data_IF_370530590846
#
_entry.id   IF_370530590846
#
_cell.length_a   1.000
_cell.length_b   1.000
_cell.length_c   1.000
_cell.angle_alpha   90.00
_cell.angle_beta   90.00
_cell.angle_gamma   90.00
#
_symmetry.space_group_name_H-M   'P 1'
#
loop_
_entity.id
_entity.type
_entity.pdbx_description
1 polymer ?
#
# COMPACT_ATOMS: atom_id res chain seq x y z
N UNK A 1 -10.24 6.63 -17.07
CA UNK A 1 -9.76 7.83 -16.30
C UNK A 1 -8.79 8.46 -16.17
N UNK A 2 -7.80 8.50 -17.02
CA UNK A 2 -6.90 9.56 -17.45
C UNK A 2 -6.93 10.47 -18.45
N UNK A 3 -7.92 10.57 -19.06
CA UNK A 3 -8.33 11.62 -20.20
C UNK A 3 -8.96 12.75 -19.26
N UNK A 4 -8.10 13.61 -19.85
CA UNK A 4 -8.17 15.12 -19.56
C UNK A 4 -7.33 16.14 -19.70
N UNK A 5 -7.32 17.55 -19.47
CA UNK A 5 -6.33 18.36 -19.63
C UNK A 5 -5.10 18.09 -18.54
N UNK A 6 -4.04 17.97 -19.09
CA UNK A 6 -3.04 17.69 -18.68
C UNK A 6 -2.58 16.61 -18.66
N UNK A 7 -3.43 15.36 -19.29
CA UNK A 7 -2.75 14.07 -19.73
C UNK A 7 -3.41 13.38 -20.73
N UNK A 8 -4.06 12.42 -20.54
CA UNK A 8 -4.55 11.81 -22.03
C UNK A 8 -5.55 12.87 -22.84
N UNK A 9 -5.35 13.40 -24.28
CA UNK A 9 -6.28 13.43 -25.06
C UNK A 9 -7.73 12.02 -25.19
N UNK A 10 -7.06 11.18 -25.54
CA UNK A 10 -7.84 9.77 -25.86
C UNK A 10 -7.31 8.50 -25.28
N UNK A 11 -8.24 7.83 -25.28
CA UNK A 11 -8.07 6.32 -24.87
C UNK A 11 -8.75 5.12 -25.53
N UNK A 12 -8.44 3.96 -26.13
CA UNK A 12 -8.59 3.03 -26.67
C UNK A 12 -8.80 2.05 -26.24
N UNK A 13 -10.04 1.35 -25.83
CA UNK A 13 -10.17 0.41 -25.24
C UNK A 13 -10.29 -1.51 -26.15
N UNK A 14 -9.53 -2.29 -25.87
CA UNK A 14 -9.89 -3.50 -26.18
C UNK A 14 -11.07 -4.44 -25.41
N UNK A 15 -11.16 -5.85 -25.59
CA UNK A 15 -11.73 -6.37 -24.45
C UNK A 15 -10.94 -6.47 -23.46
N UNK A 16 -10.87 -7.36 -22.51
CA UNK A 16 -10.58 -7.90 -21.36
C UNK A 16 -9.23 -8.05 -21.83
N UNK A 17 -7.98 -7.64 -20.86
CA UNK A 17 -7.01 -8.16 -21.59
C UNK A 17 -6.19 -8.46 -22.73
N UNK A 18 -7.07 -8.00 -23.74
CA UNK A 18 -6.19 -7.84 -24.88
C UNK A 18 -6.70 -5.99 -25.68
N UNK A 19 -5.33 -6.50 -26.85
CA UNK A 19 -5.37 -4.93 -27.59
C UNK A 19 -6.73 -4.50 -28.22
N UNK A 20 -6.85 -3.29 -28.44
CA UNK A 20 -7.72 -2.84 -29.40
C UNK A 20 -7.87 -3.21 -30.89
N UNK A 21 -8.23 -3.28 -32.04
CA UNK A 21 -8.25 -3.22 -33.31
C UNK A 21 -7.20 -1.94 -33.72
N UNK A 22 -6.82 -2.30 -34.74
CA UNK A 22 -5.79 -1.23 -35.55
C UNK A 22 -7.06 -0.39 -36.29
N UNK A 23 -8.13 -0.48 -36.36
CA UNK A 23 -8.83 0.50 -36.86
C UNK A 23 -9.74 1.30 -35.74
N UNK A 24 -9.90 0.73 -34.53
CA UNK A 24 -10.41 1.25 -33.28
C UNK A 24 -9.44 2.49 -33.12
N UNK A 25 -7.73 2.21 -32.96
CA UNK A 25 -7.06 3.45 -32.88
C UNK A 25 -6.76 4.33 -33.99
N UNK A 26 -6.67 3.62 -34.72
CA UNK A 26 -6.84 4.83 -36.50
C UNK A 26 -7.72 5.78 -36.10
N UNK A 27 -9.08 5.74 -35.87
CA UNK A 27 -10.10 6.28 -35.89
C UNK A 27 -10.10 6.83 -34.32
N UNK A 28 -9.29 7.04 -33.76
CA UNK A 28 -9.65 7.85 -32.20
C UNK A 28 -8.14 8.74 -32.25
N UNK A 29 -7.02 8.16 -33.37
CA UNK A 29 -6.02 9.30 -34.33
C UNK A 29 -6.22 9.92 -34.81
N UNK A 30 -7.32 10.07 -35.26
CA UNK A 30 -8.23 10.71 -36.30
C UNK A 30 -9.18 11.56 -36.11
N UNK A 31 -9.51 10.94 -34.70
CA UNK A 31 -10.41 11.90 -34.19
C UNK A 31 -9.55 13.18 -33.49
N UNK A 32 -8.77 12.85 -32.95
CA UNK A 32 -7.48 14.09 -31.70
C UNK A 32 -6.52 14.26 -32.73
N UNK A 33 -6.07 13.87 -33.54
CA UNK A 33 -4.80 14.50 -33.79
C UNK A 33 -5.09 16.01 -34.85
N UNK A 34 -4.51 17.26 -34.24
CA UNK A 34 -4.43 18.04 -34.63
C UNK A 34 -3.14 18.53 -36.04
N UNK A 35 -2.60 19.88 -36.23
CA UNK A 35 -1.55 20.15 -36.54
C UNK A 35 -0.12 19.85 -36.45
N UNK A 36 -0.27 19.92 -34.66
CA UNK A 36 0.82 19.28 -33.77
C UNK A 36 1.08 18.23 -33.63
N UNK A 37 0.33 17.36 -34.23
CA UNK A 37 0.14 15.65 -34.01
C UNK A 37 -0.29 15.18 -33.11
N UNK A 38 0.13 13.92 -32.85
CA UNK A 38 0.21 12.98 -32.16
C UNK A 38 0.93 11.70 -31.19
N UNK A 39 0.89 11.88 -30.43
CA UNK A 39 2.02 10.98 -29.31
C UNK A 39 1.20 9.66 -28.85
N UNK A 40 1.38 8.61 -29.52
CA UNK A 40 1.14 7.08 -28.83
C UNK A 40 2.09 6.66 -27.90
N UNK A 41 0.87 6.52 -26.27
CA UNK A 41 1.72 6.03 -25.89
C UNK A 41 1.48 4.52 -24.93
N UNK A 42 1.98 3.03 -25.70
CA UNK A 42 1.96 2.26 -25.48
C UNK A 42 2.65 1.33 -24.79
N UNK A 43 1.71 0.51 -24.33
CA UNK A 43 2.54 -0.97 -23.04
C UNK A 43 3.28 -1.92 -24.08
N UNK A 44 4.51 -2.29 -23.52
CA UNK A 44 5.10 -3.26 -23.94
C UNK A 44 3.90 -4.49 -24.05
N UNK A 45 3.63 -4.86 -25.35
CA UNK A 45 2.74 -5.73 -25.45
C UNK A 45 2.61 -6.71 -26.94
N UNK A 46 2.73 -7.30 -27.43
CA UNK A 46 2.81 -7.56 -28.57
C UNK A 46 1.41 -7.45 -29.00
N UNK A 47 0.46 -7.55 -29.17
CA UNK A 47 -0.92 -6.93 -29.27
C UNK A 47 -1.16 -5.37 -29.53
N UNK A 48 -0.91 -5.14 -28.79
CA UNK A 48 -0.52 -3.68 -28.67
C UNK A 48 0.41 -2.72 -29.35
N UNK A 49 1.49 -3.54 -29.76
CA UNK A 49 2.68 -3.05 -30.52
C UNK A 49 2.50 -2.66 -31.75
N UNK A 50 1.71 -4.17 -32.22
CA UNK A 50 1.28 -4.79 -33.67
C UNK A 50 0.19 -3.46 -33.75
N UNK A 51 -0.90 -4.06 -33.23
CA UNK A 51 -1.88 -2.90 -33.36
C UNK A 51 -2.01 -1.17 -33.58
N UNK A 52 -1.19 -0.56 -32.38
CA UNK A 52 -0.87 1.13 -32.51
C UNK A 52 -0.05 1.06 -33.33
N UNK A 53 1.19 0.50 -33.81
CA UNK A 53 1.78 0.46 -34.72
C UNK A 53 1.47 0.57 -36.41
N UNK A 54 0.83 -0.15 -36.73
CA UNK A 54 -0.41 -0.67 -38.07
C UNK A 54 -1.36 0.98 -38.26
N UNK A 55 -1.98 1.04 -36.73
CA UNK A 55 -2.68 2.61 -37.07
C UNK A 55 -1.71 3.70 -37.19
N UNK A 56 -0.42 3.68 -36.77
CA UNK A 56 0.32 5.11 -37.08
C UNK A 56 0.85 4.89 -38.29
N UNK A 57 1.32 3.85 -39.09
CA UNK A 57 1.63 4.09 -40.31
C UNK A 57 0.54 4.57 -41.42
N UNK A 58 -0.70 4.20 -41.12
CA UNK A 58 -1.99 4.55 -42.10
C UNK A 58 -2.17 5.57 -41.73
N UNK A 59 -2.22 6.46 -39.90
CA UNK A 59 -2.36 7.76 -40.37
C UNK A 59 -1.17 8.77 -40.40
N UNK A 60 0.05 8.34 -40.58
CA UNK A 60 1.23 8.67 -41.40
C UNK A 60 0.90 8.89 -42.91
N UNK A 61 0.43 7.77 -43.45
CA UNK A 61 -0.19 7.65 -45.05
C UNK A 61 -1.04 8.97 -44.97
N UNK A 62 -2.22 9.17 -44.50
CA UNK A 62 -3.47 10.25 -43.97
C UNK A 62 -2.51 11.51 -44.32
N UNK A 63 -1.38 11.50 -43.66
CA UNK A 63 -0.50 13.15 -43.60
C UNK A 63 -0.65 13.57 -42.13
N UNK A 64 -0.73 12.45 -41.12
CA UNK A 64 -1.13 12.87 -39.74
C UNK A 64 0.78 13.04 -39.22
N UNK A 65 0.82 13.62 -38.40
CA UNK A 65 2.08 13.45 -37.64
C UNK A 65 1.72 12.34 -36.61
N UNK A 66 2.60 11.60 -36.26
CA UNK A 66 2.21 10.55 -35.13
C UNK A 66 4.06 9.88 -35.17
N UNK A 67 4.07 10.30 -33.55
CA UNK A 67 5.48 9.63 -32.27
C UNK A 67 4.47 8.35 -32.11
N UNK A 68 5.48 7.37 -31.35
CA UNK A 68 5.04 6.33 -30.88
C UNK A 68 6.42 5.86 -29.53
N UNK A 69 5.63 6.10 -28.10
CA UNK A 69 6.36 5.73 -27.30
C UNK A 69 5.78 4.03 -26.88
N UNK A 70 7.13 3.55 -26.34
CA UNK A 70 6.80 1.98 -26.18
C UNK A 70 7.26 1.98 -24.55
N UNK A 71 6.14 1.49 -23.61
CA UNK A 71 6.60 1.62 -22.20
C UNK A 71 6.79 0.62 -21.60
N UNK A 72 8.25 -0.16 -21.06
CA UNK A 72 8.43 -1.07 -20.85
C UNK A 72 9.56 -0.99 -18.95
N UNK A 73 8.66 -0.88 -17.80
CA UNK A 73 8.90 -0.14 -16.97
C UNK A 73 9.11 -1.85 -15.79
N UNK A 74 8.70 -2.97 -16.37
CA UNK A 74 8.71 -4.04 -15.38
C UNK A 74 9.94 -4.67 -15.70
N UNK A 75 10.92 -4.71 -14.04
CA UNK A 75 11.98 -4.95 -13.88
C UNK A 75 11.71 -6.47 -13.53
N UNK A 76 10.79 -7.39 -13.63
CA UNK A 76 10.62 -8.57 -12.62
C UNK A 76 11.31 -9.71 -13.62
N UNK A 77 11.42 -9.44 -14.97
CA UNK A 77 11.60 -10.30 -15.44
C UNK A 77 12.84 -9.77 -16.90
N UNK A 78 14.14 -9.55 -16.17
CA UNK A 78 15.34 -9.11 -17.04
C UNK A 78 15.89 -9.78 -18.24
N UNK A 79 15.45 -10.86 -18.01
CA UNK A 79 16.28 -12.34 -18.78
C UNK A 79 15.42 -12.38 -19.91
N UNK A 80 14.13 -11.58 -20.15
CA UNK A 80 13.39 -11.83 -21.43
C UNK A 80 13.71 -10.51 -22.57
N UNK A 81 13.92 -10.32 -23.47
CA UNK A 81 13.77 -9.75 -24.29
C UNK A 81 13.14 -8.59 -24.73
N UNK A 82 11.77 -8.66 -24.06
CA UNK A 82 10.60 -8.03 -23.93
C UNK A 82 10.37 -7.94 -22.40
N UNK A 83 10.28 -6.78 -21.50
CA UNK A 83 9.93 -5.92 -20.41
C UNK A 83 8.44 -5.97 -20.39
N UNK A 84 7.87 -5.78 -19.83
CA UNK A 84 6.09 -5.57 -19.50
C UNK A 84 6.23 -4.10 -19.51
N UNK A 85 4.65 -3.28 -19.60
CA UNK A 85 4.64 -1.87 -19.23
C UNK A 85 3.38 -2.15 -18.29
N UNK A 86 4.11 -1.65 -16.64
CA UNK A 86 3.07 -1.75 -15.84
C UNK A 86 2.85 -0.01 -15.56
N UNK A 87 2.52 -0.06 -14.49
CA UNK A 87 1.68 1.23 -13.66
C UNK A 87 3.08 2.82 -13.71
N UNK A 88 4.33 2.26 -13.87
CA UNK A 88 4.80 3.65 -14.58
C UNK A 88 4.63 4.29 -15.69
N UNK A 89 3.76 3.72 -16.40
CA UNK A 89 3.06 4.30 -17.88
C UNK A 89 1.98 5.59 -17.45
N UNK A 90 1.69 5.67 -16.29
CA UNK A 90 0.91 6.70 -15.68
C UNK A 90 2.24 7.97 -15.37
N UNK A 91 3.17 7.90 -14.87
CA UNK A 91 4.39 8.81 -15.40
C UNK A 91 4.63 9.50 -16.68
N UNK A 92 4.46 8.56 -17.98
CA UNK A 92 4.78 8.90 -19.04
C UNK A 92 3.24 9.89 -19.16
N UNK A 93 2.04 9.34 -19.04
CA UNK A 93 0.95 10.24 -19.39
C UNK A 93 0.81 11.10 -18.62
N UNK A 94 1.39 11.58 -17.16
CA UNK A 94 0.93 12.55 -16.58
C UNK A 94 2.04 13.78 -17.11
N UNK A 95 3.34 13.24 -17.20
CA UNK A 95 4.46 14.17 -17.83
C UNK A 95 3.87 14.84 -19.21
N UNK A 96 4.43 13.82 -20.21
CA UNK A 96 3.89 13.98 -21.51
C UNK A 96 2.49 14.69 -22.08
N UNK A 97 1.30 14.22 -21.07
CA UNK A 97 0.05 15.22 -20.99
C UNK A 97 0.45 16.58 -20.25
N UNK A 98 1.06 17.04 -19.15
CA UNK A 98 1.15 18.34 -18.78
C UNK A 98 2.60 19.08 -19.70
N UNK A 99 3.34 18.16 -20.42
CA UNK A 99 4.02 19.12 -21.28
C UNK A 99 3.55 20.00 -22.69
N UNK A 100 2.34 18.74 -22.93
CA UNK A 100 1.41 19.07 -24.27
C UNK A 100 0.82 20.29 -24.17
N UNK A 101 -0.33 20.48 -22.86
CA UNK A 101 -0.73 21.38 -22.35
C UNK A 101 -0.13 22.58 -22.34
N UNK A 102 0.95 22.47 -22.03
CA UNK A 102 1.89 23.52 -21.92
C UNK A 102 2.48 24.42 -23.39
N UNK A 103 1.62 23.57 -24.26
CA UNK A 103 2.66 23.82 -25.75
C UNK A 103 3.80 23.46 -25.92
N UNK A 104 4.03 21.99 -25.38
CA UNK A 104 5.47 21.52 -26.11
C UNK A 104 4.89 21.05 -27.27
N UNK A 105 5.97 20.73 -28.31
CA UNK A 105 5.91 20.23 -29.64
C UNK A 105 6.00 18.72 -29.42
N UNK A 106 5.41 18.06 -30.77
CA UNK A 106 5.23 16.72 -30.51
C UNK A 106 6.53 16.01 -30.29
N UNK A 107 7.99 16.64 -30.57
CA UNK A 107 9.54 15.90 -30.24
C UNK A 107 9.90 16.29 -29.61
N UNK A 108 9.54 16.96 -28.70
CA UNK A 108 9.85 17.60 -26.93
C UNK A 108 9.23 16.61 -26.31
N UNK A 109 7.44 16.59 -26.42
CA UNK A 109 6.72 15.97 -25.73
C UNK A 109 7.59 13.91 -26.08
N UNK A 110 8.09 13.74 -27.12
CA UNK A 110 8.04 12.47 -27.59
C UNK A 110 9.89 11.82 -26.74
N UNK A 111 10.79 13.14 -26.90
CA UNK A 111 11.93 13.13 -25.94
C UNK A 111 11.67 12.65 -24.76
N UNK A 112 11.27 13.39 -24.03
CA UNK A 112 10.46 13.61 -22.60
C UNK A 112 9.84 12.40 -21.94
N UNK A 113 8.79 11.94 -23.28
CA UNK A 113 7.99 10.21 -22.76
C UNK A 113 9.42 9.47 -22.70
N UNK A 114 10.27 9.35 -23.87
CA UNK A 114 11.46 8.41 -23.51
C UNK A 114 12.51 8.51 -22.33
N UNK A 115 12.22 9.57 -22.29
CA UNK A 115 13.50 9.73 -20.76
C UNK A 115 12.61 9.17 -19.49
N UNK A 116 11.52 9.97 -19.44
CA UNK A 116 10.66 8.82 -17.97
C UNK A 116 9.81 7.69 -18.50
N UNK A 117 10.24 7.21 -19.32
CA UNK A 117 10.41 5.39 -19.34
C UNK A 117 11.83 5.14 -19.21
N UNK A 118 12.65 5.43 -19.50
CA UNK A 118 14.50 4.57 -19.22
C UNK A 118 14.27 4.79 -17.85
N UNK A 119 13.80 6.22 -16.96
CA UNK A 119 14.06 6.66 -15.65
C UNK A 119 13.06 5.61 -14.73
N UNK A 120 12.22 5.07 -15.47
CA UNK A 120 10.89 4.41 -14.62
C UNK A 120 11.57 2.83 -14.34
N UNK A 121 11.08 2.20 -13.04
CA UNK A 121 10.83 0.69 -12.79
C UNK A 121 9.98 0.69 -12.12
N UNK A 122 9.04 -1.01 -12.42
CA UNK A 122 8.02 -1.20 -11.74
C UNK A 122 7.97 -3.05 -11.21
N UNK A 123 7.66 -3.24 -10.18
CA UNK A 123 7.32 -4.39 -9.76
C UNK A 123 6.31 -4.87 -9.22
N UNK A 124 5.54 -5.78 -8.86
CA UNK A 124 4.06 -5.98 -8.42
C UNK A 124 4.58 -7.12 -7.32
N UNK A 125 3.16 -7.30 -6.59
CA UNK A 125 3.04 -8.74 -5.79
C UNK A 125 1.86 -8.95 -5.58
N UNK A 126 0.85 -10.23 -5.76
CA UNK A 126 -0.16 -10.46 -5.05
C UNK A 126 -0.27 -11.57 -4.38
N UNK A 127 -1.46 -11.67 -3.31
CA UNK A 127 -1.79 -12.94 -2.69
C UNK A 127 -2.68 -13.59 -3.48
N UNK A 128 -3.44 -13.17 -3.76
CA UNK A 128 -4.44 -14.04 -5.00
C UNK A 128 -4.72 -13.61 -6.37
N UNK A 129 -4.92 -14.41 -7.79
CA UNK A 129 -5.25 -14.34 -9.08
C UNK A 129 -6.45 -13.61 -9.45
N UNK A 130 -6.35 -12.77 -10.39
CA UNK A 130 -7.74 -12.43 -11.01
C UNK A 130 -8.50 -13.22 -11.42
N UNK A 131 -9.91 -13.02 -11.20
CA UNK A 131 -11.29 -13.51 -11.64
C UNK A 131 -11.16 -13.11 -13.29
N UNK A 132 -11.19 -13.47 -14.30
CA UNK A 132 -11.64 -13.49 -15.60
C UNK A 132 -12.93 -13.68 -15.36
N UNK A 133 -13.89 -12.80 -16.75
CA UNK A 133 -15.37 -13.22 -16.54
C UNK A 133 -15.57 -14.27 -17.32
N UNK A 134 -16.31 -15.32 -16.88
CA UNK A 134 -16.35 -16.65 -17.85
C UNK A 134 -15.60 -17.63 -17.84
N UNK A 135 -14.71 -17.11 -17.16
CA UNK A 135 -13.39 -18.19 -16.79
C UNK A 135 -13.32 -18.80 -15.08
N UNK A 136 -13.16 -19.98 -14.78
CA UNK A 136 -12.58 -20.07 -13.78
C UNK A 136 -11.73 -19.67 -12.84
N UNK A 137 -11.77 -18.88 -11.76
CA UNK A 137 -10.45 -18.96 -11.28
C UNK A 137 -9.50 -19.24 -10.65
N UNK A 138 -8.42 -18.91 -11.70
CA UNK A 138 -6.94 -19.66 -11.16
C UNK A 138 -6.42 -20.23 -9.47
N UNK A 139 -6.24 -21.04 -9.26
CA UNK A 139 -5.50 -21.07 -7.54
C UNK A 139 -4.25 -21.44 -7.77
N UNK A 140 -3.81 -21.00 -8.46
CA UNK A 140 -1.69 -21.20 -8.55
C UNK A 140 -0.71 -20.65 -6.96
N UNK A 141 -1.77 -19.75 -6.15
CA UNK A 141 -0.97 -18.91 -5.34
C UNK A 141 -1.67 -19.50 -3.85
N UNK A 142 -0.78 -20.64 -3.23
CA UNK A 142 -1.31 -21.23 -1.95
C UNK A 142 -2.19 -20.30 -0.65
N UNK A 143 -2.60 -20.91 0.14
CA UNK A 143 -2.72 -19.60 1.14
C UNK A 143 -1.07 -19.36 2.33
N UNK A 144 -1.39 -18.32 2.36
CA UNK A 144 0.59 -17.69 3.12
C UNK A 144 1.02 -17.55 2.32
N UNK A 145 1.32 -17.56 0.65
CA UNK A 145 2.34 -17.28 -0.16
C UNK A 145 1.61 -15.89 -0.92
N UNK A 146 2.61 -15.53 -1.31
CA UNK A 146 2.38 -14.22 -2.42
C UNK A 146 3.24 -14.70 -3.73
N UNK A 147 3.28 -13.72 -4.92
CA UNK A 147 3.41 -13.95 -6.28
C UNK A 147 4.32 -12.85 -6.62
N UNK A 148 5.58 -12.77 -6.63
CA UNK A 148 6.29 -11.11 -6.90
C UNK A 148 7.01 -11.11 -8.57
N UNK A 149 6.43 -10.19 -9.22
CA UNK A 149 6.38 -9.82 -10.37
C UNK A 149 5.70 -10.11 -11.16
N UNK A 150 3.97 -10.34 -11.28
CA UNK A 150 3.39 -10.96 -11.61
C UNK A 150 3.12 -9.63 -12.66
N UNK A 151 2.35 -10.09 -14.03
CA UNK A 151 1.71 -8.87 -15.15
C UNK A 151 0.24 -8.54 -14.43
N UNK A 152 0.13 -7.67 -15.66
CA UNK A 152 -1.58 -6.61 -15.35
C UNK A 152 -2.32 -7.63 -15.97
N UNK A 153 -2.22 -8.60 -16.77
CA UNK A 153 -3.07 -9.73 -17.35
C UNK A 153 -3.23 -10.70 -16.65
N UNK A 154 -2.86 -11.11 -15.22
CA UNK A 154 -3.10 -12.44 -14.40
C UNK A 154 -1.89 -12.92 -15.27
N UNK A 155 -0.56 -12.54 -15.48
CA UNK A 155 0.44 -13.29 -15.82
C UNK A 155 1.03 -13.82 -14.86
N UNK A 156 1.52 -15.05 -15.04
CA UNK A 156 2.46 -16.36 -13.41
C UNK A 156 3.57 -14.35 -12.81
N UNK A 157 4.05 -14.47 -12.01
CA UNK A 157 5.23 -13.55 -11.54
C UNK A 157 6.39 -14.45 -11.75
N UNK A 158 7.74 -14.10 -10.83
CA UNK A 158 8.57 -14.70 -11.54
C UNK A 158 9.08 -15.87 -10.12
N UNK A 159 8.28 -15.78 -8.79
CA UNK A 159 8.73 -16.70 -7.97
C UNK A 159 7.23 -16.64 -7.01
N UNK A 160 7.34 -17.47 -6.37
CA UNK A 160 6.10 -17.74 -4.92
C UNK A 160 7.00 -17.50 -3.39
N UNK A 161 6.58 -16.22 -2.72
CA UNK A 161 7.14 -16.08 -1.37
C UNK A 161 6.04 -16.44 -0.61
N UNK A 162 6.88 -16.77 0.72
CA UNK A 162 5.80 -16.74 1.93
C UNK A 162 5.53 -15.05 2.43
N UNK A 163 4.44 -15.22 2.67
CA UNK A 163 3.89 -13.97 2.77
C UNK A 163 3.83 -13.70 4.55
N UNK A 164 4.28 -12.92 5.49
CA UNK A 164 4.73 -12.41 6.24
C UNK A 164 4.07 -11.11 6.67
N UNK A 165 3.07 -10.59 6.28
CA UNK A 165 2.56 -9.25 6.30
C UNK A 165 2.99 -8.35 5.63
N UNK A 166 2.46 -7.03 5.22
CA UNK A 166 2.85 -5.97 4.61
C UNK A 166 4.23 -4.95 4.74
N UNK A 167 4.90 -5.37 5.82
CA UNK A 167 6.31 -4.81 5.75
C UNK A 167 7.30 -5.69 5.14
N UNK A 168 7.48 -7.23 5.23
CA UNK A 168 7.70 -7.91 4.52
C UNK A 168 7.93 -8.38 3.11
N UNK A 169 6.42 -7.95 2.76
CA UNK A 169 5.85 -7.57 1.38
C UNK A 169 6.26 -6.59 0.78
N UNK A 170 6.49 -5.44 1.32
CA UNK A 170 7.01 -4.35 0.82
C UNK A 170 8.52 -4.37 0.77
N UNK A 171 9.21 -4.75 1.36
CA UNK A 171 10.74 -5.21 2.01
C UNK A 171 11.16 -5.81 0.15
N UNK A 172 10.44 -7.28 0.20
CA UNK A 172 10.77 -7.58 -1.08
C UNK A 172 10.09 -6.98 -2.35
N UNK A 173 9.80 -6.38 -2.52
CA UNK A 173 9.53 -5.25 -3.56
C UNK A 173 10.66 -4.16 -3.83
N UNK A 174 10.51 -3.66 -2.53
CA UNK A 174 11.70 -2.30 -2.75
C UNK A 174 13.34 -2.81 -2.99
N UNK A 175 13.57 -3.98 -2.14
CA UNK A 175 14.93 -4.74 -2.50
C UNK A 175 15.08 -4.77 -4.06
N UNK A 176 14.01 -5.08 -4.70
CA UNK A 176 14.28 -5.48 -6.13
C UNK A 176 14.17 -4.28 -7.43
N UNK A 177 13.38 -3.17 -6.89
CA UNK A 177 13.65 -2.04 -6.65
C UNK A 177 14.61 -1.53 -6.77
N UNK A 178 15.30 -1.22 -5.65
CA UNK A 178 16.53 -0.53 -5.04
C UNK A 178 17.87 -0.24 -6.03
N UNK A 179 18.07 -2.59 -5.80
CA UNK A 179 18.78 -2.80 -7.01
C UNK A 179 19.13 -2.27 -8.54
N UNK A 180 18.11 -1.39 -9.04
CA UNK A 180 17.27 -0.99 -10.57
C UNK A 180 17.33 0.40 -10.47
N UNK A 181 16.77 0.62 -9.47
CA UNK A 181 16.88 2.35 -9.67
C UNK A 181 17.97 3.21 -9.56
N UNK A 182 18.11 4.35 -10.57
CA UNK A 182 19.02 5.33 -10.87
C UNK A 182 19.27 6.03 -9.60
N UNK A 183 20.32 6.51 -10.00
CA UNK A 183 20.65 8.08 -8.42
C UNK A 183 19.55 8.76 -8.42
N UNK A 184 19.86 9.42 -7.38
CA UNK A 184 19.05 11.02 -7.17
C UNK A 184 17.56 10.39 -6.58
N UNK A 185 17.19 11.55 -6.34
CA UNK A 185 15.76 11.89 -5.95
C UNK A 185 14.28 11.77 -6.53
N UNK A 186 13.32 10.81 -6.25
CA UNK A 186 12.25 10.04 -6.84
C UNK A 186 11.20 10.34 -6.57
N UNK A 187 10.08 10.12 -7.36
CA UNK A 187 8.67 9.77 -7.23
C UNK A 187 8.44 8.43 -7.10
N UNK A 188 7.40 8.12 -6.14
CA UNK A 188 7.27 6.68 -6.04
C UNK A 188 5.65 6.93 -6.33
N UNK A 189 5.20 5.47 -7.30
CA UNK A 189 3.56 5.45 -7.05
C UNK A 189 3.49 4.03 -6.21
N UNK A 190 2.33 3.63 -5.89
CA UNK A 190 2.00 2.60 -4.85
C UNK A 190 0.27 2.62 -5.54
N UNK A 191 0.29 1.55 -6.51
CA UNK A 191 -1.02 1.25 -7.08
C UNK A 191 -1.34 -0.13 -6.60
N UNK A 192 -2.85 -0.15 -6.12
CA UNK A 192 -3.63 -1.26 -5.86
C UNK A 192 -4.04 -2.15 -7.59
N UNK A 193 -4.06 -3.23 -7.49
CA UNK A 193 -4.40 -4.61 -8.63
C UNK A 193 -5.80 -4.80 -9.05
N UNK A 194 -6.70 -3.98 -7.65
CA UNK A 194 -8.19 -4.30 -7.75
C UNK A 194 -8.71 -4.35 -6.74
N UNK A 195 -8.06 -5.85 -5.44
CA UNK A 195 -9.20 -5.99 -4.08
C UNK A 195 -8.11 -5.90 -3.19
N UNK A 196 -7.49 -5.21 -2.73
CA UNK A 196 -6.95 -5.02 -1.55
C UNK A 196 -7.76 -3.57 -1.24
N UNK A 197 -8.12 -3.64 0.23
CA UNK A 197 -8.58 -2.81 0.74
C UNK A 197 -7.86 -1.41 1.01
N UNK A 198 -8.33 -0.35 1.29
CA UNK A 198 -7.95 0.97 1.88
C UNK A 198 -7.24 0.75 3.04
N UNK A 199 -7.46 0.02 3.84
CA UNK A 199 -6.70 -0.03 4.64
C UNK A 199 -5.10 -0.62 4.79
N UNK A 200 -5.23 -1.91 3.95
CA UNK A 200 -4.09 -2.75 3.69
C UNK A 200 -3.38 -1.81 2.65
N UNK A 201 -3.24 -0.74 2.00
CA UNK A 201 -3.10 -0.21 1.04
C UNK A 201 -1.91 1.16 2.02
N UNK A 202 -2.78 1.62 3.14
CA UNK A 202 -2.25 2.63 3.79
C UNK A 202 -1.05 2.00 4.57
N UNK A 203 -1.15 1.13 5.06
CA UNK A 203 -0.25 0.02 5.76
C UNK A 203 0.87 -0.61 4.78
N UNK A 204 0.78 -0.73 3.86
CA UNK A 204 1.86 -0.78 2.49
C UNK A 204 2.06 0.24 2.31
N UNK A 205 1.82 1.27 2.29
CA UNK A 205 2.11 2.91 2.00
C UNK A 205 3.34 3.22 3.25
N UNK A 206 2.43 3.15 4.53
CA UNK A 206 3.41 3.12 5.67
C UNK A 206 4.56 2.69 5.64
N UNK A 207 4.76 1.18 5.26
CA UNK A 207 5.69 0.26 5.12
C UNK A 207 7.09 1.14 3.95
N UNK A 208 6.29 1.16 2.93
CA UNK A 208 7.37 2.01 1.94
C UNK A 208 7.79 3.40 2.80
N UNK A 209 6.79 4.09 2.82
CA UNK A 209 7.75 5.57 3.52
C UNK A 209 8.40 4.75 5.00
N UNK A 210 8.70 3.75 5.99
CA UNK A 210 9.52 3.48 7.03
C UNK A 210 10.77 2.74 6.06
N UNK A 211 10.61 2.37 4.60
CA UNK A 211 11.80 1.78 4.22
C UNK A 211 12.98 2.42 4.24
N UNK A 212 14.39 1.28 3.58
CA UNK A 212 15.41 2.15 3.40
C UNK A 212 15.59 2.97 2.16
N UNK A 213 14.54 3.15 1.49
CA UNK A 213 14.62 4.07 0.36
C UNK A 213 14.18 5.09 0.80
N UNK A 214 13.48 5.83 1.57
CA UNK A 214 12.58 6.81 2.18
C UNK A 214 13.34 8.22 1.63
N UNK A 215 14.70 8.11 2.00
CA UNK A 215 15.36 9.14 2.19
C UNK A 215 16.01 9.68 0.72
N UNK A 216 15.24 8.82 -0.67
CA UNK A 216 15.55 8.79 -1.78
C UNK A 216 14.46 9.89 -2.30
N UNK A 217 13.02 9.10 -1.83
CA UNK A 217 11.72 9.64 -2.58
C UNK A 217 11.43 10.83 -1.66
N UNK A 218 10.73 11.81 -3.34
CA UNK A 218 10.49 13.15 -2.77
C UNK A 218 8.98 13.10 -2.82
N UNK A 219 8.21 12.37 -4.10
CA UNK A 219 7.12 12.49 -3.92
C UNK A 219 6.74 10.93 -3.88
N UNK A 220 5.21 11.07 -3.40
CA UNK A 220 4.18 10.27 -3.68
C UNK A 220 2.80 10.57 -4.73
N UNK A 221 2.48 9.02 -5.21
CA UNK A 221 1.18 9.59 -6.46
C UNK A 221 0.66 7.63 -5.82
N UNK A 222 -0.75 8.10 -5.29
CA UNK A 222 -1.47 7.39 -4.65
C UNK A 222 -1.21 7.03 -3.66
N UNK A 223 -1.64 6.11 -2.11
CA UNK A 223 -2.47 4.55 -3.07
C UNK A 223 -3.45 4.84 -3.51
N UNK A 224 -3.67 4.09 -4.54
CA UNK A 224 -5.21 4.35 -5.10
C UNK A 224 -4.75 2.68 -6.75
N UNK A 225 -6.04 2.67 -7.03
CA UNK A 225 -6.51 1.82 -8.03
C UNK A 225 -6.14 2.30 -9.64
N UNK A 226 -5.01 2.64 -9.70
CA UNK A 226 -4.84 3.29 -10.83
C UNK A 226 -4.45 2.37 -12.31
N UNK A 227 -3.95 1.05 -11.90
CA UNK A 227 -3.29 0.44 -13.12
C UNK A 227 -4.09 -1.36 -12.30
N UNK A 228 -5.36 -1.86 -12.67
CA UNK A 228 -5.86 -3.02 -12.12
C UNK A 228 -5.90 -3.90 -12.77
N UNK A 229 -5.74 -5.35 -12.30
CA UNK A 229 -6.09 -6.49 -13.05
C UNK A 229 -6.91 -6.92 -12.64
N UNK A 230 -8.14 -6.52 -12.67
CA UNK A 230 -9.69 -7.05 -12.22
C UNK A 230 -9.58 -6.65 -10.74
N UNK A 231 -10.09 -8.05 -10.32
CA UNK A 231 -9.88 -8.31 -8.90
C UNK A 231 -9.01 -8.95 -8.23
N UNK A 232 -7.92 -8.63 -8.74
CA UNK A 232 -6.16 -8.89 -8.33
C UNK A 232 -6.05 -8.88 -6.96
N UNK A 233 -5.92 -9.97 -5.87
CA UNK A 233 -6.06 -8.79 -4.28
C UNK A 233 -3.98 -9.19 -4.60
N UNK A 234 -3.62 -7.80 -4.55
CA UNK A 234 -2.74 -7.21 -4.50
C UNK A 234 -1.87 -5.96 -4.94
N UNK A 235 -0.78 -5.71 -5.10
CA UNK A 235 -0.22 -4.18 -5.27
C UNK A 235 1.14 -3.72 -5.98
N UNK A 236 1.36 -3.16 -6.47
CA UNK A 236 2.31 -2.58 -7.38
C UNK A 236 3.60 -1.24 -7.05
N UNK A 237 4.24 -1.54 -7.01
CA UNK A 237 5.32 -0.24 -6.82
C UNK A 237 6.14 0.29 -8.00
N UNK A 238 5.91 1.58 -8.35
CA UNK A 238 6.30 2.20 -9.89
C UNK A 238 7.69 3.21 -8.83
N UNK A 239 8.63 3.32 -9.17
CA UNK A 239 9.44 4.89 -9.11
C UNK A 239 10.09 5.23 -10.27
N UNK A 240 10.29 5.98 -10.49
CA UNK A 240 11.02 7.22 -11.37
C UNK A 240 11.61 8.45 -11.29
N UNK A 241 13.20 8.03 -11.50
CA UNK A 241 14.04 9.24 -11.03
C UNK A 241 13.59 10.58 -11.68
N UNK A 242 13.45 11.28 -10.82
CA UNK A 242 13.11 12.87 -11.18
C UNK A 242 14.54 13.70 -12.02
N UNK A 243 14.48 14.21 -12.84
CA UNK A 243 15.05 15.53 -13.56
C UNK A 243 14.23 17.11 -13.29
N UNK A 244 15.01 17.80 -13.60
CA UNK A 244 14.49 19.29 -13.80
C UNK A 244 13.32 19.31 -14.09
N UNK A 245 12.09 20.30 -13.49
CA UNK A 245 10.75 20.69 -14.08
C UNK A 245 9.96 19.08 -14.03
N UNK A 246 10.36 18.02 -13.10
CA UNK A 246 9.77 17.23 -13.34
C UNK A 246 8.52 16.68 -12.38
N UNK A 247 8.88 17.98 -11.22
CA UNK A 247 7.89 18.27 -9.79
C UNK A 247 6.95 19.18 -10.56
N UNK A 248 7.18 19.95 -10.94
CA UNK A 248 6.27 20.97 -11.21
C UNK A 248 5.30 20.23 -12.50
N UNK A 249 5.84 19.48 -13.63
CA UNK A 249 4.62 18.45 -14.19
C UNK A 249 4.15 17.65 -13.45
N UNK A 250 4.45 16.92 -12.70
CA UNK A 250 3.74 16.25 -11.92
C UNK A 250 2.76 16.83 -10.66
N UNK A 251 3.36 17.87 -10.35
CA UNK A 251 1.68 18.69 -9.40
C UNK A 251 1.07 19.38 -10.29
N UNK A 252 1.50 19.72 -11.59
CA UNK A 252 0.44 20.61 -12.53
C UNK A 252 -0.79 19.89 -12.58
N UNK A 253 -2.25 20.69 -12.08
CA UNK A 253 -3.52 20.28 -11.99
C UNK A 253 -4.13 19.86 -13.39
N UNK A 254 -4.85 18.69 -13.22
CA UNK A 254 -5.20 17.71 -14.28
C UNK A 254 -6.92 17.78 -14.39
N UNK A 255 -7.94 17.49 -15.09
CA UNK A 255 -8.85 17.31 -15.40
C UNK A 255 -9.09 15.47 -15.12
N UNK A 256 -8.35 15.48 -15.44
CA UNK A 256 -8.20 13.59 -16.19
C UNK A 256 -8.78 12.78 -14.24
N UNK A 257 -10.11 12.32 -13.94
CA UNK A 257 -10.71 11.86 -12.81
C UNK A 257 -9.71 10.75 -12.13
N UNK A 258 -8.87 10.17 -12.53
CA UNK A 258 -8.27 9.18 -12.13
C UNK A 258 -7.26 9.18 -11.35
N UNK A 259 -6.60 10.51 -11.58
CA UNK A 259 -5.57 10.88 -11.17
C UNK A 259 -5.76 11.71 -9.87
N UNK A 260 -4.98 10.92 -8.58
CA UNK A 260 -4.86 11.24 -7.34
C UNK A 260 -4.11 12.34 -6.57
N UNK A 261 -3.14 12.48 -8.24
CA UNK A 261 -2.49 13.88 -7.30
C UNK A 261 -1.10 13.61 -7.09
N UNK A 262 -0.15 14.33 -7.20
CA UNK A 262 1.12 14.05 -6.33
C UNK A 262 1.21 14.57 -4.99
N UNK A 263 2.36 14.12 -4.00
CA UNK A 263 1.89 14.48 -2.84
C UNK A 263 3.55 14.24 -2.64
N UNK A 264 4.54 15.78 -2.02
CA UNK A 264 5.13 16.05 -1.53
C UNK A 264 5.32 15.00 -0.34
N UNK A 265 6.58 13.97 -0.14
CA UNK A 265 6.98 13.05 1.14
C UNK A 265 7.34 13.72 2.59
N UNK A 266 6.39 13.90 2.72
CA UNK A 266 7.08 14.81 4.74
C UNK A 266 7.50 13.79 6.00
N UNK A 267 7.99 14.25 6.56
CA UNK A 267 8.20 13.94 8.27
C UNK A 267 7.54 13.48 8.89
N UNK A 268 7.18 12.50 8.99
CA UNK A 268 5.78 12.13 10.18
C UNK A 268 5.95 13.39 11.77
N UNK A 269 5.09 14.01 11.75
CA UNK A 269 4.85 15.06 13.03
C UNK A 269 4.27 14.35 14.08
N UNK A 270 5.51 14.21 14.79
CA UNK A 270 4.87 13.59 16.54
C UNK A 270 4.79 14.56 17.40
N UNK A 271 3.71 14.42 17.98
CA UNK A 271 2.86 16.26 18.78
C UNK A 271 3.17 14.99 19.77
N UNK A 272 4.17 15.43 21.09
CA UNK A 272 4.25 15.16 22.55
C UNK A 272 2.69 14.87 22.99
N UNK A 273 2.62 14.60 24.16
CA UNK A 273 1.35 14.45 24.84
C UNK A 273 1.09 15.87 25.51
N UNK A 274 0.07 16.10 26.15
CA UNK A 274 0.20 17.55 26.86
C UNK A 274 0.29 17.19 28.08
N UNK A 275 0.64 18.18 28.92
CA UNK A 275 1.18 18.03 30.86
C UNK A 275 -0.16 17.71 30.92
N UNK A 276 0.21 16.60 32.14
CA UNK A 276 -0.90 16.21 33.02
C UNK A 276 -1.72 15.19 32.23
N UNK A 277 -1.42 14.60 31.40
CA UNK A 277 -2.10 13.52 30.78
C UNK A 277 -1.19 12.42 30.78
N UNK A 278 0.31 12.36 31.17
CA UNK A 278 1.03 11.29 31.59
C UNK A 278 0.60 10.79 32.83
N UNK A 279 0.37 9.58 33.30
CA UNK A 279 -0.45 9.05 34.43
C UNK A 279 0.80 8.89 35.17
N UNK A 280 0.37 9.22 36.63
CA UNK A 280 1.33 9.43 37.48
C UNK A 280 1.59 7.64 38.09
N UNK A 281 2.54 7.01 38.00
CA UNK A 281 3.45 6.05 38.50
C UNK A 281 3.33 5.46 39.77
N UNK A 282 3.24 4.31 40.66
CA UNK A 282 3.26 4.29 41.57
C UNK A 282 4.73 3.47 41.80
N UNK A 283 5.25 3.86 42.78
CA UNK A 283 6.90 3.03 42.60
C UNK A 283 6.72 1.54 42.63
N UNK A 284 7.70 1.17 41.86
CA UNK A 284 7.62 -0.33 42.41
C UNK A 284 7.94 -1.40 43.52
N UNK A 285 7.33 -1.99 43.64
CA UNK A 285 8.01 -2.78 44.93
C UNK A 285 7.69 -4.60 44.55
N UNK A 286 8.29 -5.40 45.22
CA UNK A 286 8.74 -7.01 44.55
C UNK A 286 7.78 -7.58 45.94
N UNK A 287 6.96 -8.30 45.35
CA UNK A 287 6.53 -9.78 45.82
C UNK A 287 6.14 -10.97 44.98
N UNK A 288 7.30 -11.95 45.11
CA UNK A 288 7.43 -12.83 44.24
C UNK A 288 6.08 -13.64 44.10
N UNK A 289 5.46 -13.81 45.51
CA UNK A 289 4.31 -14.94 45.11
C UNK A 289 2.78 -13.97 44.39
N UNK A 290 3.12 -12.64 44.50
CA UNK A 290 1.81 -12.26 43.73
C UNK A 290 2.50 -11.68 41.71
N UNK A 291 3.63 -11.67 41.81
CA UNK A 291 4.49 -11.87 40.26
C UNK A 291 4.23 -13.15 39.76
N UNK A 292 3.95 -14.20 40.71
CA UNK A 292 4.29 -15.77 40.12
C UNK A 292 2.59 -16.00 39.66
N UNK A 293 2.06 -15.21 40.40
CA UNK A 293 0.27 -15.60 40.51
C UNK A 293 -0.39 -14.56 38.90
N UNK A 294 0.14 -13.53 38.68
CA UNK A 294 0.04 -12.79 37.71
C UNK A 294 0.50 -13.22 36.31
N UNK A 295 2.06 -13.40 36.66
CA UNK A 295 2.47 -14.15 35.29
C UNK A 295 1.70 -15.26 34.46
N UNK A 296 1.44 -16.31 35.43
CA UNK A 296 0.17 -16.94 35.35
C UNK A 296 -0.77 -16.81 34.51
N UNK A 297 -1.57 -15.56 35.14
CA UNK A 297 -2.68 -15.55 35.09
C UNK A 297 -2.70 -14.96 33.11
N UNK A 298 -1.78 -13.95 33.40
CA UNK A 298 -1.20 -12.91 31.93
C UNK A 298 -1.01 -14.75 30.83
N UNK A 299 -0.25 -15.61 31.23
CA UNK A 299 0.30 -16.81 30.48
C UNK A 299 -1.08 -17.45 29.61
N UNK A 300 -1.97 -17.62 30.99
CA UNK A 300 -3.14 -18.34 30.49
C UNK A 300 -4.10 -18.09 29.32
N UNK A 301 -4.30 -16.01 29.93
CA UNK A 301 -4.96 -15.38 29.07
C UNK A 301 -4.15 -15.48 27.58
N UNK A 302 -3.33 -14.96 27.26
CA UNK A 302 -2.14 -15.43 26.05
C UNK A 302 -2.78 -16.97 25.23
N UNK A 303 -2.85 -18.05 26.18
CA UNK A 303 -2.89 -19.47 25.69
C UNK A 303 -4.09 -19.53 25.39
N UNK A 304 -5.44 -18.98 25.61
CA UNK A 304 -6.74 -18.84 25.82
C UNK A 304 -7.14 -17.89 24.18
N UNK A 305 -6.09 -17.35 23.56
CA UNK A 305 -6.68 -16.35 22.82
C UNK A 305 -7.51 -16.90 21.38
N UNK A 306 -7.26 -18.16 20.90
CA UNK A 306 -8.43 -18.82 19.86
C UNK A 306 -9.36 -19.22 20.14
N UNK A 307 -9.47 -19.97 21.91
CA UNK A 307 -11.38 -19.76 22.41
C UNK A 307 -11.42 -19.09 22.68
N UNK A 308 -10.99 -17.94 23.06
CA UNK A 308 -12.13 -16.20 23.69
C UNK A 308 -12.33 -16.06 22.23
N UNK A 309 -11.55 -15.82 21.50
CA UNK A 309 -11.77 -15.41 19.65
C UNK A 309 -13.04 -16.11 19.32
N UNK A 310 -13.21 -17.55 19.75
CA UNK A 310 -14.11 -18.35 18.60
C UNK A 310 -15.41 -18.59 19.53
N UNK A 311 -15.21 -17.99 20.65
CA UNK A 311 -16.50 -17.54 21.78
C UNK A 311 -17.43 -16.31 21.54
N UNK A 312 -16.57 -15.57 21.21
CA UNK A 312 -16.80 -13.62 20.71
C UNK A 312 -17.12 -13.85 19.30
N UNK A 313 -16.76 -14.42 18.50
CA UNK A 313 -17.43 -14.71 17.28
C UNK A 313 -18.63 -15.66 17.19
N UNK A 314 -19.26 -16.06 18.01
CA UNK A 314 -20.79 -15.99 18.13
C UNK A 314 -21.59 -14.94 17.95
N UNK A 315 -21.35 -13.98 19.03
CA UNK A 315 -22.53 -12.67 19.14
C UNK A 315 -21.54 -11.46 18.98
N UNK A 316 -20.05 -11.61 19.12
CA UNK A 316 -19.22 -10.40 18.59
C UNK A 316 -18.28 -10.37 17.42
N UNK A 317 -17.34 -9.70 17.27
CA UNK A 317 -16.09 -9.97 15.94
C UNK A 317 -15.26 -10.47 16.02
N UNK A 318 -15.15 -11.40 16.91
CA UNK A 318 -13.96 -12.12 16.95
C UNK A 318 -13.13 -12.30 17.90
N UNK A 319 -12.47 -10.88 18.52
CA UNK A 319 -11.17 -10.18 18.54
C UNK A 319 -11.22 -10.41 20.35
N UNK A 320 -11.88 -11.03 21.04
CA UNK A 320 -11.75 -10.17 22.74
C UNK A 320 -10.44 -11.10 22.83
N UNK A 321 -9.80 -12.62 22.39
CA UNK A 321 -8.76 -13.19 22.71
C UNK A 321 -7.72 -12.14 22.58
N UNK A 322 -8.05 -11.93 20.91
CA UNK A 322 -6.45 -11.24 20.41
C UNK A 322 -6.62 -10.00 21.63
N UNK A 323 -7.12 -8.86 22.25
CA UNK A 323 -7.49 -8.24 23.02
C UNK A 323 -6.99 -8.37 23.85
N UNK A 324 -7.58 -9.82 24.55
CA UNK A 324 -6.97 -10.31 25.95
C UNK A 324 -5.72 -10.16 26.13
N UNK A 325 -5.20 -11.26 24.93
CA UNK A 325 -3.53 -11.72 24.75
C UNK A 325 -2.67 -10.12 24.56
N UNK A 326 -3.02 -9.35 23.98
CA UNK A 326 -2.07 -7.93 23.97
C UNK A 326 -2.15 -7.23 25.37
N UNK A 327 -2.97 -7.15 26.22
CA UNK A 327 -3.09 -6.37 27.31
C UNK A 327 -2.05 -7.65 28.25
N UNK A 328 -2.58 -8.64 28.12
CA UNK A 328 -1.68 -9.90 29.13
C UNK A 328 -0.21 -9.99 28.81
N UNK A 329 0.50 -9.54 28.01
CA UNK A 329 1.55 -9.45 27.22
C UNK A 329 2.09 -8.33 27.62
N UNK A 330 1.69 -6.99 27.95
CA UNK A 330 1.57 -5.70 28.27
C UNK A 330 2.22 -5.62 29.49
N UNK A 331 1.56 -6.62 30.63
CA UNK A 331 1.23 -6.74 31.83
C UNK A 331 2.74 -7.69 32.66
N UNK A 332 2.74 -8.90 31.55
CA UNK A 332 4.26 -9.28 31.56
C UNK A 332 5.52 -8.41 31.28
N UNK A 333 5.39 -7.49 30.33
CA UNK A 333 6.45 -6.61 30.24
C UNK A 333 6.89 -5.36 31.25
N UNK A 334 5.50 -5.01 31.67
CA UNK A 334 5.36 -4.32 32.74
C UNK A 334 5.52 -4.56 34.20
N UNK A 335 5.77 -6.06 34.38
CA UNK A 335 5.67 -7.01 35.62
C UNK A 335 6.75 -5.81 36.52
N UNK A 336 8.07 -5.66 36.68
CA UNK A 336 8.97 -5.24 37.26
C UNK A 336 8.62 -3.97 37.98
N UNK A 337 7.72 -3.15 36.76
CA UNK A 337 7.31 -1.56 37.37
C UNK A 337 6.31 -1.18 38.15
N UNK A 338 5.50 -2.36 38.12
CA UNK A 338 4.04 -2.75 38.99
C UNK A 338 4.38 -2.82 40.32
N UNK A 339 3.25 -2.26 41.41
CA UNK A 339 3.84 -1.97 42.73
C UNK A 339 3.58 -3.64 43.29
N UNK A 340 3.86 -5.23 43.04
CA UNK A 340 3.13 -6.28 43.62
C UNK A 340 3.10 -6.27 44.92
N UNK A 341 4.04 -5.69 45.86
CA UNK A 341 3.82 -5.79 47.51
C UNK A 341 2.23 -4.60 47.92
N UNK A 342 1.83 -3.90 47.03
CA UNK A 342 0.72 -3.00 47.75
C UNK A 342 -0.47 -3.48 46.66
N UNK A 343 -1.57 -4.82 47.56
CA UNK A 343 -2.95 -4.49 46.38
C UNK A 343 -3.58 -3.77 45.81
N UNK A 344 -3.79 -2.33 46.83
CA UNK A 344 -4.47 -1.31 46.46
C UNK A 344 -3.85 -0.59 45.49
N UNK A 345 -2.76 -0.28 45.55
CA UNK A 345 -1.82 0.25 44.32
C UNK A 345 -2.12 -0.62 42.98
N UNK A 346 -1.48 -2.08 43.24
CA UNK A 346 -1.37 -3.04 41.89
C UNK A 346 -2.32 -3.11 41.76
N UNK A 347 -4.12 -2.95 42.05
CA UNK A 347 -4.74 -3.12 41.23
C UNK A 347 -5.21 -1.91 40.60
N UNK A 348 -4.56 -0.49 40.71
CA UNK A 348 -4.92 0.61 40.24
C UNK A 348 -3.84 0.51 38.85
N UNK A 349 -3.12 0.14 39.07
CA UNK A 349 -1.60 0.27 38.23
C UNK A 349 -1.78 -1.17 36.89
N UNK A 350 -2.66 -1.84 37.54
CA UNK A 350 -3.46 -3.33 36.60
C UNK A 350 -4.17 -2.12 35.71
N UNK A 351 -5.71 -1.38 36.47
CA UNK A 351 -6.57 -0.94 35.80
C UNK A 351 -5.98 0.29 34.97
N UNK A 352 -4.45 1.11 35.00
CA UNK A 352 -3.60 2.32 34.15
C UNK A 352 -3.28 1.27 33.14
N UNK A 353 -2.56 0.51 33.21
CA UNK A 353 -1.58 -0.29 32.16
C UNK A 353 -3.28 -1.15 31.18
N UNK A 354 -4.29 -1.45 31.44
CA UNK A 354 -5.40 -1.99 30.44
C UNK A 354 -5.90 -0.63 29.94
N UNK A 355 -6.01 0.38 30.58
CA UNK A 355 -6.94 1.77 29.87
C UNK A 355 -5.93 1.94 29.19
N UNK A 356 -4.06 1.73 28.95
CA UNK A 356 -3.49 2.20 28.00
C UNK A 356 -2.96 1.03 26.95
N UNK A 357 -3.62 0.11 27.16
CA UNK A 357 -2.95 -1.45 26.14
C UNK A 357 -4.20 -1.67 25.80
N UNK A 358 -5.65 -1.77 26.21
CA UNK A 358 -6.74 -2.57 25.58
C UNK A 358 -7.32 -1.46 24.70
N UNK A 359 -8.26 -1.47 23.65
CA UNK A 359 -8.84 -0.58 23.21
C UNK A 359 -10.46 -1.20 23.30
N UNK A 360 -11.55 -0.86 22.93
CA UNK A 360 -12.64 -0.93 22.75
C UNK A 360 -13.40 -0.69 24.01
N UNK A 361 -14.60 -1.35 24.79
CA UNK A 361 -15.81 -1.41 25.12
C UNK A 361 -14.97 -2.42 26.58
N UNK A 362 -14.64 -3.42 25.93
CA UNK A 362 -13.76 -4.71 27.07
C UNK A 362 -12.80 -3.97 27.76
N UNK A 363 -11.63 -3.06 27.05
CA UNK A 363 -10.72 -2.54 27.97
C UNK A 363 -10.79 -1.51 29.36
N UNK A 364 -12.04 -0.48 28.61
CA UNK A 364 -12.98 0.25 29.24
C UNK A 364 -13.14 -0.53 31.01
N UNK A 365 -13.91 -1.27 30.26
CA UNK A 365 -14.54 -2.40 31.36
C UNK A 365 -13.95 -2.94 32.64
N UNK A 366 -12.71 -3.20 32.12
CA UNK A 366 -11.58 -4.05 32.78
C UNK A 366 -10.63 -2.82 33.35
N UNK A 367 -10.84 -1.83 32.71
CA UNK A 367 -10.19 -0.52 33.89
C UNK A 367 -10.57 -0.36 34.90
N UNK A 368 -11.85 0.53 34.68
CA UNK A 368 -12.69 0.67 35.85
C UNK A 368 -12.92 -0.57 36.94
N UNK A 369 -13.33 -1.90 36.14
CA UNK A 369 -13.30 -2.87 37.19
C UNK A 369 -11.95 -2.81 38.46
N UNK A 370 -10.58 -2.62 37.69
CA UNK A 370 -9.72 -2.74 38.36
C UNK A 370 -9.25 -1.46 39.39
N UNK A 371 -9.89 -0.51 38.75
CA UNK A 371 -10.19 1.03 39.41
C UNK A 371 -10.32 1.02 41.07
N UNK A 372 -11.80 0.22 40.44
CA UNK A 372 -12.67 -0.04 41.55
C UNK A 372 -12.67 -0.73 42.27
N UNK A 373 -11.75 -1.74 42.39
CA UNK A 373 -11.49 -3.02 43.20
C UNK A 373 -9.70 -2.42 44.04
N UNK A 374 -9.38 -1.31 43.30
CA UNK A 374 -8.31 -0.32 44.05
C UNK A 374 -9.18 0.31 45.41
N UNK A 375 -9.91 0.81 44.64
CA UNK A 375 -10.77 1.77 46.00
C UNK A 375 -11.12 1.09 46.76
N UNK A 376 -11.65 0.13 46.89
CA UNK A 376 -12.84 -0.78 47.25
C UNK A 376 -11.74 -1.86 49.07
N UNK A 377 -10.16 -1.81 48.21
CA UNK A 377 -9.39 -2.07 48.81
C UNK A 377 -8.78 -1.17 49.67
N UNK A 378 -8.65 -0.03 49.06
CA UNK A 378 -8.55 1.28 50.21
C UNK A 378 -9.27 1.62 50.93
N UNK A 379 -10.26 1.00 51.05
CA UNK A 379 -11.28 1.26 52.00
C UNK A 379 -11.62 -0.12 53.36
N UNK A 380 -10.35 -0.77 53.04
CA UNK A 380 -10.44 -1.92 53.78
C UNK A 380 -10.92 -3.44 53.96
N UNK A 381 -11.50 -3.24 52.32
CA UNK A 381 -12.23 -4.87 52.36
C UNK A 381 -11.23 -5.87 51.65
N UNK A 382 -11.38 -6.90 52.16
CA UNK A 382 -10.53 -7.96 52.08
C UNK A 382 -10.16 -8.19 50.37
N UNK A 383 -9.53 -9.22 49.88
CA UNK A 383 -8.96 -8.78 48.17
C UNK A 383 -10.13 -9.63 47.63
N UNK A 384 -10.76 -10.65 48.26
CA UNK A 384 -11.99 -11.09 47.28
C UNK A 384 -13.37 -10.23 47.28
N UNK A 385 -13.41 -9.50 48.33
CA UNK A 385 -14.73 -8.72 48.51
C UNK A 385 -14.43 -7.33 47.30
N UNK A 386 -13.03 -7.23 47.20
CA UNK A 386 -12.70 -6.13 46.29
C UNK A 386 -12.73 -6.52 45.40
N UNK A 387 -12.98 -7.42 44.63
CA UNK A 387 -12.75 -7.88 43.42
C UNK A 387 -13.91 -8.88 43.22
N UNK A 388 -15.00 -8.28 43.62
CA UNK A 388 -16.54 -8.78 43.79
C UNK A 388 -17.24 -7.20 43.14
#
# INVERSE_FOLDING_TARGET
GFIGKGMLTAAVCGDIFASPSANAVLAAILAVSGPSGCLLIVKNYTGDRLNFGLAAERARAFGHKVNMVIVDDDIALPDLPQARGLAGTLFVHKIAGAMAENGADLDACTSNALRVINASRSIGMSLDTCTVPESPKENRIPYGMAELGLGIHGEAGIEQVASNGAADAISKVIDRLAATMPDGAHVVLINNLGAATVLEMSILTHSLLSSHIVDRIKFIVGPAALMTALDMHGFSVSVMALSTDDDTLLSQTTTAPAWPGCKAVAATLVLPLPDGLSPVRVPASAHEPTKAFLTKCCEQLIASKDDLNALDAKSGDGDTGSTLATAASALIDAMDSLPLADHTQLYRAIGLELSQTMGGSSGVLLAIFFAAAGDASSAGKPMREALQ
#
